data_IF_812775536464
#
_entry.id   IF_812775536464
#
_cell.length_a   1.000
_cell.length_b   1.000
_cell.length_c   1.000
_cell.angle_alpha   90.00
_cell.angle_beta   90.00
_cell.angle_gamma   90.00
#
_symmetry.space_group_name_H-M   'P 1'
#
loop_
_entity.id
_entity.type
_entity.pdbx_description
1 polymer ?
#
# COMPACT_ATOMS: atom_id res chain seq x y z
N UNK A 1 -11.18 16.52 -9.09
CA UNK A 1 -11.59 15.57 -8.15
C UNK A 1 -10.08 14.98 -7.12
N UNK A 2 -10.55 14.91 -6.29
CA UNK A 2 -9.57 14.53 -4.80
C UNK A 2 -8.60 13.16 -5.52
N UNK A 3 -7.59 13.82 -5.84
CA UNK A 3 -6.25 13.17 -6.32
C UNK A 3 -5.65 12.26 -4.83
N UNK A 4 -5.73 11.20 -4.96
CA UNK A 4 -4.66 10.57 -4.23
C UNK A 4 -3.42 11.23 -3.97
N UNK A 5 -2.94 11.37 -2.56
CA UNK A 5 -1.53 12.01 -2.30
C UNK A 5 0.06 11.29 -2.46
N UNK A 6 0.76 11.94 -3.11
CA UNK A 6 1.55 11.06 -4.27
C UNK A 6 2.71 10.55 -3.43
N UNK A 7 3.35 10.03 -3.35
CA UNK A 7 5.00 9.52 -2.89
C UNK A 7 5.47 9.99 -3.87
N UNK A 8 6.80 10.98 -3.80
CA UNK A 8 8.06 11.39 -4.60
C UNK A 8 9.33 10.41 -4.22
N UNK A 9 9.00 9.79 -3.83
CA UNK A 9 10.17 8.35 -3.01
C UNK A 9 10.62 7.23 -4.67
N UNK A 10 12.07 8.08 -4.91
CA UNK A 10 12.68 7.29 -6.08
C UNK A 10 12.53 8.18 -7.46
N UNK A 11 11.64 9.32 -6.74
CA UNK A 11 11.92 10.53 -8.22
C UNK A 11 13.18 10.87 -8.35
N UNK A 12 13.13 10.89 -9.92
CA UNK A 12 14.60 12.07 -10.33
C UNK A 12 14.71 13.45 -10.46
N UNK A 13 15.19 14.10 -10.56
CA UNK A 13 14.67 15.68 -10.36
C UNK A 13 16.44 16.54 -10.64
N UNK A 14 15.83 17.03 -11.96
CA UNK A 14 17.16 17.36 -12.69
C UNK A 14 16.94 18.78 -12.78
N UNK A 15 18.55 19.50 -12.25
CA UNK A 15 18.79 20.91 -12.17
C UNK A 15 18.44 22.10 -13.20
N UNK A 16 18.87 21.46 -14.46
CA UNK A 16 19.36 22.38 -15.47
C UNK A 16 18.10 21.82 -16.70
N UNK A 17 17.20 21.51 -16.33
CA UNK A 17 16.35 20.76 -17.95
C UNK A 17 16.87 20.01 -18.61
N UNK A 18 18.28 19.83 -18.76
CA UNK A 18 19.07 18.58 -20.15
C UNK A 18 19.60 17.64 -18.96
N UNK A 19 19.36 16.64 -19.39
CA UNK A 19 19.33 15.30 -18.50
C UNK A 19 20.80 14.79 -17.80
N UNK A 20 21.51 15.62 -17.78
CA UNK A 20 22.92 15.48 -17.28
C UNK A 20 23.33 14.80 -16.07
N UNK A 21 22.56 15.66 -15.07
CA UNK A 21 23.06 15.53 -13.46
C UNK A 21 21.40 15.55 -12.86
N UNK A 22 21.33 14.55 -11.95
CA UNK A 22 19.89 14.35 -11.32
C UNK A 22 19.89 13.91 -9.63
N UNK A 23 18.82 14.16 -9.07
CA UNK A 23 19.34 14.02 -7.84
C UNK A 23 17.92 13.25 -7.40
N UNK A 24 17.95 12.09 -6.71
CA UNK A 24 17.17 11.17 -6.54
C UNK A 24 16.56 11.14 -4.90
N UNK A 25 14.90 11.35 -5.22
CA UNK A 25 15.06 11.54 -3.81
C UNK A 25 14.52 10.21 -2.92
N UNK A 26 14.80 9.58 -1.79
CA UNK A 26 14.98 8.96 -1.34
C UNK A 26 14.89 8.64 0.66
N UNK A 27 14.49 10.04 0.62
CA UNK A 27 14.00 10.35 2.06
C UNK A 27 12.68 11.38 2.36
N UNK A 28 11.26 11.10 2.08
CA UNK A 28 10.36 11.90 2.37
C UNK A 28 9.55 11.90 3.93
N UNK A 29 8.86 13.00 4.46
CA UNK A 29 8.24 13.16 5.65
C UNK A 29 7.09 14.02 5.45
N UNK A 30 6.41 13.61 5.80
CA UNK A 30 4.52 14.33 5.59
C UNK A 30 4.54 15.36 6.70
N UNK A 31 4.95 16.34 6.82
CA UNK A 31 4.51 17.53 8.15
C UNK A 31 3.57 18.28 8.05
N UNK A 32 2.22 18.33 8.75
CA UNK A 32 1.08 19.67 9.04
C UNK A 32 0.11 19.17 7.97
N UNK A 33 0.03 17.64 6.86
CA UNK A 33 -0.82 17.13 6.22
C UNK A 33 -0.38 18.32 4.66
N UNK A 34 0.68 19.54 4.58
CA UNK A 34 0.31 19.77 3.29
C UNK A 34 2.11 19.99 3.05
N UNK A 35 2.93 19.77 3.44
CA UNK A 35 4.03 20.05 3.23
C UNK A 35 4.79 18.36 3.46
N UNK A 36 6.11 18.10 2.65
CA UNK A 36 6.58 17.16 2.71
C UNK A 36 8.28 17.92 2.83
N UNK A 37 8.64 17.08 3.98
CA UNK A 37 10.18 17.18 3.84
C UNK A 37 11.37 16.48 3.30
N UNK A 38 11.85 16.68 2.21
CA UNK A 38 12.30 15.58 1.21
C UNK A 38 13.92 15.73 1.74
N UNK A 39 14.76 14.49 1.54
CA UNK A 39 16.35 14.56 1.02
C UNK A 39 16.23 14.04 -0.24
N UNK A 40 17.17 15.04 -1.26
CA UNK A 40 17.53 14.44 -2.55
C UNK A 40 19.00 14.00 -2.26
N UNK A 41 18.91 13.05 -3.21
CA UNK A 41 20.41 12.30 -3.34
C UNK A 41 21.34 12.09 -4.08
N UNK A 42 23.10 12.36 -4.24
CA UNK A 42 23.71 12.97 -5.29
C UNK A 42 24.55 10.73 -4.89
N UNK A 43 23.64 9.86 -5.74
CA UNK A 43 24.53 8.64 -5.45
C UNK A 43 23.73 8.28 -3.78
N UNK A 44 24.64 7.73 -3.27
CA UNK A 44 24.21 7.51 -1.77
C UNK A 44 24.56 9.07 -0.79
N UNK A 45 24.58 9.81 -0.75
CA UNK A 45 25.15 11.01 0.10
C UNK A 45 23.63 12.00 -0.11
N UNK A 46 23.39 12.35 1.11
CA UNK A 46 22.38 13.17 0.72
C UNK A 46 22.90 14.77 0.75
N UNK A 47 22.28 15.55 -0.32
CA UNK A 47 23.11 16.85 -1.02
C UNK A 47 22.17 18.13 -0.94
N UNK A 48 20.66 17.41 -0.90
CA UNK A 48 19.58 18.45 -1.12
C UNK A 48 18.47 18.15 -0.22
N UNK A 49 18.23 19.41 0.87
CA UNK A 49 17.21 19.43 1.59
C UNK A 49 16.15 19.96 0.98
N UNK A 50 14.89 19.62 0.84
CA UNK A 50 13.70 20.63 0.26
C UNK A 50 12.13 20.63 1.20
N UNK A 51 11.49 21.45 0.91
CA UNK A 51 10.27 21.50 1.25
C UNK A 51 9.71 21.28 0.03
N UNK A 52 8.50 20.27 0.02
CA UNK A 52 7.60 20.04 -1.16
C UNK A 52 6.12 20.34 -0.94
N UNK A 53 5.32 20.94 -1.73
CA UNK A 53 4.20 21.07 -1.00
C UNK A 53 3.00 19.43 -1.65
N UNK A 54 1.94 19.26 -0.70
CA UNK A 54 1.78 18.07 -1.60
C UNK A 54 1.25 18.01 -2.75
N UNK A 55 1.83 18.81 -3.84
CA UNK A 55 1.64 18.19 -5.24
C UNK A 55 2.87 17.86 -5.94
N UNK A 56 4.05 18.12 -5.23
CA UNK A 56 5.58 17.89 -5.15
C UNK A 56 6.51 19.17 -5.63
N UNK A 57 5.61 20.41 -5.72
CA UNK A 57 6.07 21.52 -6.27
C UNK A 57 7.09 21.97 -4.99
N UNK A 58 8.35 22.18 -5.20
CA UNK A 58 9.51 23.00 -4.19
C UNK A 58 8.97 24.52 -3.60
N UNK A 59 8.74 24.45 -2.10
CA UNK A 59 8.46 25.06 -1.95
C UNK A 59 9.55 26.28 -1.21
N UNK A 60 10.61 25.29 -0.80
CA UNK A 60 12.22 25.64 -0.23
C UNK A 60 12.82 24.25 -0.72
N UNK A 61 14.21 24.81 -1.35
CA UNK A 61 15.25 24.11 -1.64
C UNK A 61 16.70 24.46 -1.19
N UNK A 62 17.65 23.93 -0.56
CA UNK A 62 18.96 24.25 -0.24
C UNK A 62 19.67 23.21 -0.26
N UNK A 63 21.27 23.28 -0.96
CA UNK A 63 22.65 22.52 -0.84
C UNK A 63 22.49 22.55 0.89
N UNK A 64 22.56 21.28 1.66
CA UNK A 64 23.29 20.73 2.79
C UNK A 64 24.66 21.44 3.07
N UNK A 65 25.38 21.34 1.93
CA UNK A 65 26.57 22.28 2.12
C UNK A 65 26.71 23.64 2.73
N UNK A 66 25.33 24.45 2.05
CA UNK A 66 25.44 25.90 2.66
C UNK A 66 24.73 26.57 3.24
N UNK A 67 23.80 25.71 3.77
CA UNK A 67 22.83 25.70 4.98
C UNK A 67 22.03 24.95 5.91
N UNK A 68 21.99 24.92 6.97
CA UNK A 68 21.18 24.29 8.33
C UNK A 68 20.21 24.70 8.54
N UNK A 69 19.28 24.59 8.90
CA UNK A 69 18.08 24.71 9.06
C UNK A 69 17.68 23.84 10.61
N UNK A 70 16.63 24.32 11.39
CA UNK A 70 15.91 23.15 12.62
C UNK A 70 15.28 21.96 11.92
N UNK A 71 14.57 22.45 10.47
CA UNK A 71 13.96 21.03 9.88
C UNK A 71 14.94 20.08 8.88
N UNK A 72 15.69 20.66 8.17
CA UNK A 72 16.89 19.74 7.78
C UNK A 72 17.84 19.43 8.63
N UNK A 73 17.65 19.67 9.55
CA UNK A 73 18.64 18.89 10.66
C UNK A 73 17.60 17.47 11.15
N UNK A 74 16.59 17.62 11.71
CA UNK A 74 15.33 16.62 11.82
C UNK A 74 15.67 15.79 11.31
N UNK A 75 15.29 16.16 9.76
CA UNK A 75 15.61 14.79 8.92
C UNK A 75 16.47 14.51 8.71
N UNK A 76 17.59 15.32 8.54
CA UNK A 76 19.10 14.48 8.39
C UNK A 76 19.15 13.58 9.70
N UNK A 77 18.71 14.24 10.86
CA UNK A 77 19.10 13.14 11.98
C UNK A 77 17.74 11.61 11.71
N UNK A 78 16.42 11.70 11.59
CA UNK A 78 15.92 10.75 11.41
C UNK A 78 16.43 9.74 10.68
N UNK A 79 17.63 10.25 8.88
CA UNK A 79 17.58 9.54 8.04
C UNK A 79 18.87 8.64 8.43
N UNK A 80 19.48 9.53 9.48
CA UNK A 80 20.97 8.70 9.99
C UNK A 80 20.35 7.64 10.82
N UNK A 81 18.97 7.59 11.79
CA UNK A 81 18.91 6.62 12.43
C UNK A 81 18.43 5.18 11.79
N UNK A 82 17.52 5.89 10.76
CA UNK A 82 17.02 4.59 9.64
C UNK A 82 18.63 4.01 8.90
N UNK A 83 19.25 4.96 8.49
CA UNK A 83 20.52 4.54 7.60
C UNK A 83 21.57 3.58 8.51
N UNK A 84 21.37 3.98 9.73
CA UNK A 84 22.40 2.86 10.64
C UNK A 84 21.65 2.08 11.06
N UNK A 85 19.92 1.59 11.15
CA UNK A 85 19.30 0.83 11.32
C UNK A 85 19.43 -0.55 10.05
N UNK A 86 19.49 0.26 8.97
CA UNK A 86 19.60 -0.79 7.50
C UNK A 86 21.22 -0.96 7.16
N UNK A 87 22.15 -0.25 7.83
CA UNK A 87 23.51 -0.83 8.05
C UNK A 87 23.83 -2.22 8.61
N UNK A 88 22.59 -3.02 9.15
CA UNK A 88 22.70 -3.71 10.26
C UNK A 88 22.54 -5.17 9.15
N UNK A 89 21.96 -4.89 7.97
CA UNK A 89 21.42 -5.65 6.82
C UNK A 89 22.53 -5.91 6.38
N UNK A 90 22.75 -7.54 5.98
CA UNK A 90 24.09 -7.76 4.97
C UNK A 90 23.98 -8.07 3.77
N UNK A 91 22.93 -6.22 3.31
CA UNK A 91 22.65 -6.44 2.13
C UNK A 91 23.81 -5.69 1.13
N UNK A 92 24.54 -5.90 -0.09
CA UNK A 92 25.29 -5.19 -0.66
C UNK A 92 24.61 -4.08 -1.84
N UNK A 93 26.02 -3.38 -2.72
CA UNK A 93 24.98 -2.10 -3.85
C UNK A 93 24.67 -3.20 -5.02
N UNK A 94 25.44 -4.11 -5.09
CA UNK A 94 25.46 -5.14 -6.19
C UNK A 94 24.59 -5.99 -5.86
N UNK A 95 24.29 -6.52 -4.53
CA UNK A 95 22.55 -7.58 -3.92
C UNK A 95 21.82 -6.58 -4.53
N UNK A 96 21.54 -5.43 -3.78
CA UNK A 96 20.31 -4.60 -4.79
C UNK A 96 20.40 -4.22 -6.28
N UNK A 97 21.63 -4.27 -6.58
CA UNK A 97 21.36 -3.93 -8.00
C UNK A 97 20.47 -5.20 -8.74
N UNK A 98 21.32 -6.45 -8.40
CA UNK A 98 20.67 -7.70 -8.99
C UNK A 98 18.75 -7.60 -8.25
N UNK A 99 18.64 -7.43 -7.17
CA UNK A 99 17.22 -7.72 -6.74
C UNK A 99 16.42 -6.79 -7.47
N UNK A 100 16.40 -5.85 -8.67
CA UNK A 100 16.11 -5.49 -9.50
C UNK A 100 15.73 -5.98 -10.52
N UNK A 101 15.88 -7.06 -10.63
CA UNK A 101 15.46 -8.16 -11.92
C UNK A 101 14.38 -9.16 -10.88
N UNK A 102 13.74 -9.87 -12.10
CA UNK A 102 13.11 -10.99 -11.56
C UNK A 102 13.89 -11.67 -11.04
N UNK A 103 13.25 -12.96 -10.18
CA UNK A 103 14.01 -14.34 -9.84
C UNK A 103 14.89 -15.20 -10.77
N UNK A 104 14.33 -15.68 -11.83
CA UNK A 104 14.71 -16.06 -12.86
C UNK A 104 15.80 -15.31 -13.93
N UNK A 105 16.02 -14.46 -13.50
CA UNK A 105 17.35 -13.20 -14.26
C UNK A 105 18.40 -12.61 -13.48
N UNK A 106 17.73 -13.02 -11.72
CA UNK A 106 18.63 -12.09 -10.81
C UNK A 106 19.73 -13.54 -10.78
N UNK A 107 21.08 -13.15 -10.51
CA UNK A 107 22.16 -13.83 -9.74
C UNK A 107 22.14 -14.44 -8.87
N UNK A 108 21.60 -13.84 -7.71
CA UNK A 108 21.10 -14.18 -6.10
C UNK A 108 22.33 -14.80 -5.77
N UNK A 109 23.81 -14.00 -5.63
CA UNK A 109 25.23 -14.43 -5.15
C UNK A 109 25.23 -14.73 -3.49
N UNK A 110 24.29 -13.35 -3.09
CA UNK A 110 24.01 -13.75 -1.62
C UNK A 110 22.91 -14.84 -1.33
N UNK A 111 23.17 -16.06 -0.83
CA UNK A 111 22.26 -17.17 -0.54
C UNK A 111 20.56 -16.06 0.15
N UNK A 112 21.21 -15.79 1.05
CA UNK A 112 19.86 -15.34 1.89
C UNK A 112 19.25 -13.68 1.65
N UNK A 113 19.73 -13.35 0.34
CA UNK A 113 18.98 -12.42 0.06
C UNK A 113 17.63 -11.82 -0.01
N UNK A 114 16.60 -12.86 -0.20
CA UNK A 114 15.27 -12.86 -0.34
C UNK A 114 15.00 -12.76 1.38
N UNK A 115 15.42 -13.20 2.47
CA UNK A 115 15.43 -12.84 3.76
C UNK A 115 16.03 -11.55 4.06
N UNK A 116 17.07 -11.59 3.89
CA UNK A 116 17.13 -9.60 4.05
C UNK A 116 16.45 -9.11 3.11
N UNK A 117 16.18 -8.64 2.05
CA UNK A 117 15.12 -8.05 1.35
C UNK A 117 13.43 -7.76 2.43
N UNK A 118 13.11 -9.30 3.21
CA UNK A 118 11.92 -9.63 3.72
C UNK A 118 11.99 -9.16 4.79
N UNK A 119 12.97 -9.00 5.48
CA UNK A 119 13.40 -8.58 7.07
C UNK A 119 13.32 -7.14 6.97
N UNK A 120 14.19 -6.04 5.95
CA UNK A 120 14.17 -5.02 5.78
C UNK A 120 13.02 -4.50 5.47
N UNK A 121 12.06 -4.93 4.45
CA UNK A 121 10.64 -4.79 4.23
C UNK A 121 9.88 -4.75 5.52
N UNK A 122 9.86 -5.72 6.19
CA UNK A 122 9.16 -5.78 7.72
C UNK A 122 9.63 -4.97 8.90
N UNK A 123 10.48 -4.00 8.60
CA UNK A 123 11.15 -2.95 9.75
C UNK A 123 10.78 -1.64 9.03
N UNK A 124 10.57 -1.69 7.57
CA UNK A 124 9.83 -0.03 7.09
C UNK A 124 8.07 -0.18 7.53
N UNK A 125 8.14 -1.02 6.99
CA UNK A 125 6.74 -1.84 7.47
C UNK A 125 6.40 -1.91 9.43
N UNK A 126 6.61 -1.88 10.00
CA UNK A 126 6.78 -1.77 11.81
C UNK A 126 6.73 -0.23 12.03
N UNK A 127 7.80 0.61 11.25
CA UNK A 127 8.03 1.87 12.08
C UNK A 127 7.58 3.03 10.55
N UNK A 128 7.19 2.23 9.84
CA UNK A 128 6.74 3.15 8.56
C UNK A 128 7.69 3.95 8.11
N UNK A 129 8.90 3.72 7.79
CA UNK A 129 9.82 4.23 6.71
C UNK A 129 9.73 4.84 6.08
N UNK A 130 10.33 5.47 5.37
CA UNK A 130 10.57 5.75 3.52
C UNK A 130 11.38 4.70 3.29
N UNK A 131 11.02 3.86 2.34
CA UNK A 131 11.86 2.21 2.25
C UNK A 131 12.80 2.41 0.90
N UNK A 132 14.05 2.75 1.23
CA UNK A 132 15.20 2.39 0.18
C UNK A 132 15.29 1.35 -1.05
N UNK A 133 14.00 0.50 -0.79
CA UNK A 133 14.14 -0.48 -1.85
C UNK A 133 13.17 -0.49 -2.68
N UNK A 134 11.74 0.54 -2.27
CA UNK A 134 11.05 1.16 -2.97
C UNK A 134 11.30 1.89 -3.95
N UNK A 135 12.58 3.14 -2.87
CA UNK A 135 13.21 4.18 -4.00
C UNK A 135 13.79 3.50 -4.79
N UNK A 136 14.66 2.47 -4.72
CA UNK A 136 15.47 2.03 -5.84
C UNK A 136 14.80 1.50 -6.64
N UNK A 137 13.61 0.95 -6.73
CA UNK A 137 12.61 0.20 -7.16
C UNK A 137 12.10 0.83 -8.37
N UNK A 138 11.66 2.11 -7.73
CA UNK A 138 11.33 3.46 -8.38
C UNK A 138 12.04 4.74 -9.27
N UNK A 139 12.99 4.33 -8.74
CA UNK A 139 14.21 5.28 -9.68
C UNK A 139 14.76 4.43 -10.78
N UNK A 140 15.24 3.31 -10.47
CA UNK A 140 15.86 2.71 -11.50
C UNK A 140 15.61 0.83 -12.13
N UNK A 141 14.41 0.30 -11.16
CA UNK A 141 13.78 -0.48 -11.74
C UNK A 141 13.09 -0.88 -12.85
N UNK A 142 13.45 -2.22 -13.77
CA UNK A 142 12.38 -2.40 -14.96
C UNK A 142 11.37 -3.33 -15.03
N UNK A 143 11.61 -4.12 -14.34
CA UNK A 143 10.39 -5.21 -13.55
C UNK A 143 9.08 -5.00 -12.61
N UNK A 144 8.47 -5.08 -12.82
CA UNK A 144 6.91 -5.09 -11.82
C UNK A 144 7.47 -6.28 -10.77
N UNK A 145 7.58 -7.21 -11.46
CA UNK A 145 7.94 -8.57 -10.25
C UNK A 145 9.64 -8.65 -10.20
N UNK A 146 10.21 -7.86 -9.49
CA UNK A 146 11.65 -7.47 -9.44
C UNK A 146 11.75 -8.85 -8.04
N UNK A 147 12.76 -9.27 -7.60
CA UNK A 147 13.21 -9.18 -6.16
C UNK A 147 12.42 -8.57 -4.40
N UNK A 148 12.76 -7.42 -4.99
CA UNK A 148 12.51 -6.03 -4.47
C UNK A 148 11.18 -6.53 -4.34
N UNK A 149 10.08 -5.95 -5.22
CA UNK A 149 8.68 -6.28 -4.79
C UNK A 149 7.39 -7.69 -5.19
N UNK A 150 8.75 -8.60 -5.17
CA UNK A 150 8.43 -9.82 -4.80
C UNK A 150 8.54 -10.32 -2.87
N UNK A 151 9.51 -10.06 -2.78
CA UNK A 151 9.56 -9.81 -1.06
C UNK A 151 9.14 -8.70 -0.69
N UNK A 152 8.37 -8.06 -1.12
CA UNK A 152 7.34 -6.56 -0.49
C UNK A 152 6.23 -7.15 -0.15
N UNK A 153 5.52 -8.31 -1.41
CA UNK A 153 4.47 -9.00 -0.96
C UNK A 153 4.32 -9.55 0.03
N UNK A 154 5.32 -10.31 0.09
CA UNK A 154 5.72 -11.51 1.32
C UNK A 154 5.96 -10.73 2.37
N UNK A 155 6.22 -9.67 2.66
CA UNK A 155 6.51 -8.75 3.70
C UNK A 155 4.78 -8.39 4.18
N UNK A 156 4.25 -7.83 3.05
CA UNK A 156 2.87 -7.15 3.64
C UNK A 156 1.68 -8.04 3.51
N UNK A 157 2.44 -9.60 3.49
CA UNK A 157 1.70 -10.69 4.05
C UNK A 157 1.99 -11.41 5.61
N UNK A 158 3.17 -10.96 5.65
CA UNK A 158 3.61 -11.32 7.25
C UNK A 158 3.46 -10.33 8.42
N UNK A 159 3.33 -9.08 7.93
CA UNK A 159 3.66 -7.63 8.88
C UNK A 159 1.72 -7.55 9.32
N UNK A 160 1.93 -6.71 10.36
CA UNK A 160 0.59 -6.42 11.41
C UNK A 160 -0.17 -5.59 9.78
N UNK A 161 -1.60 -5.81 9.39
CA UNK A 161 -2.33 -5.56 8.41
C UNK A 161 -2.47 -3.82 8.29
N UNK A 162 -2.78 -3.09 9.69
CA UNK A 162 -3.26 -2.19 9.80
C UNK A 162 -1.64 -0.99 9.34
N UNK A 163 -0.80 -1.74 9.77
CA UNK A 163 0.79 -1.36 9.42
C UNK A 163 0.67 -1.12 7.82
N UNK A 164 0.91 -2.35 7.25
CA UNK A 164 0.87 -2.22 6.01
C UNK A 164 -0.23 -1.20 5.42
N UNK A 165 -1.36 -1.44 5.60
CA UNK A 165 -2.19 -0.23 5.09
C UNK A 165 -1.85 0.87 5.19
N UNK A 166 -1.31 1.71 5.81
CA UNK A 166 -0.69 2.68 6.48
C UNK A 166 0.89 2.69 5.35
N UNK A 167 1.79 2.17 5.67
CA UNK A 167 3.16 1.84 4.86
C UNK A 167 2.80 1.89 3.45
N UNK A 168 1.62 1.21 2.78
CA UNK A 168 1.06 0.77 1.42
C UNK A 168 0.44 2.68 0.88
N UNK A 169 -0.07 3.16 1.85
CA UNK A 169 -0.43 4.74 1.22
C UNK A 169 0.91 6.15 1.73
N UNK A 170 1.83 5.59 2.09
CA UNK A 170 2.70 6.46 2.30
C UNK A 170 3.74 6.33 1.41
N UNK A 171 3.57 5.09 0.89
CA UNK A 171 4.54 4.78 -0.82
C UNK A 171 3.53 4.91 -1.97
N UNK A 172 2.25 4.89 -2.06
CA UNK A 172 1.62 4.60 -2.84
C UNK A 172 1.62 3.28 -3.72
N UNK A 173 2.01 2.11 -3.54
CA UNK A 173 1.78 1.17 -3.60
C UNK A 173 0.32 0.45 -3.83
N UNK A 174 -0.42 1.19 -3.88
CA UNK A 174 -2.12 0.84 -4.17
C UNK A 174 -2.21 -0.51 -4.07
N UNK A 175 -1.75 -1.03 -5.66
CA UNK A 175 -2.12 -2.71 -5.87
C UNK A 175 -1.95 -3.57 -4.57
N UNK A 176 -1.09 -3.43 -4.05
CA UNK A 176 -0.58 -3.93 -2.65
C UNK A 176 -2.02 -3.93 -1.88
N UNK A 177 -3.02 -3.31 -1.89
CA UNK A 177 -4.60 -3.15 -0.92
C UNK A 177 -4.97 -4.74 -0.79
N UNK A 178 -5.50 -5.18 -2.01
CA UNK A 178 -6.32 -6.26 -1.96
C UNK A 178 -5.88 -7.96 -1.76
N UNK A 179 -4.38 -7.64 -1.17
CA UNK A 179 -3.85 -8.48 -0.29
C UNK A 179 -3.93 -8.86 1.39
N UNK A 180 -4.29 -7.51 1.51
CA UNK A 180 -4.25 -7.13 3.44
C UNK A 180 -5.97 -8.04 3.72
N UNK A 181 -6.81 -8.43 2.51
CA UNK A 181 -7.81 -9.20 2.41
C UNK A 181 -7.51 -10.50 3.24
N UNK A 182 -6.20 -10.84 2.87
CA UNK A 182 -5.87 -12.32 3.71
C UNK A 182 -5.93 -12.05 5.68
N UNK A 183 -6.61 -10.89 5.71
CA UNK A 183 -5.93 -10.20 7.04
C UNK A 183 -7.79 -9.96 7.71
N UNK A 184 -8.59 -10.05 6.87
CA UNK A 184 -10.19 -9.42 7.55
C UNK A 184 -10.67 -10.01 8.66
N UNK A 185 -9.93 -11.56 9.06
CA UNK A 185 -10.67 -12.21 10.38
C UNK A 185 -9.86 -11.87 11.45
N UNK A 186 -8.55 -11.38 11.00
CA UNK A 186 -8.03 -10.53 12.39
C UNK A 186 -8.25 -9.44 12.39
N UNK A 187 -8.17 -8.67 11.23
CA UNK A 187 -8.45 -7.42 11.19
C UNK A 187 -9.77 -6.63 10.58
N UNK A 188 -11.12 -7.18 11.19
CA UNK A 188 -12.06 -6.65 10.45
C UNK A 188 -11.95 -5.17 9.91
N UNK A 189 -11.73 -4.21 10.99
CA UNK A 189 -11.65 -2.63 10.94
C UNK A 189 -10.87 -2.11 9.42
N UNK A 190 -10.40 -3.08 8.82
CA UNK A 190 -9.81 -2.63 7.58
C UNK A 190 -10.65 -2.65 6.42
N UNK A 191 -12.18 -3.34 6.09
CA UNK A 191 -13.01 -2.95 5.42
C UNK A 191 -13.29 -1.41 5.65
N UNK A 192 -13.76 -1.04 6.80
CA UNK A 192 -14.46 0.85 7.54
C UNK A 192 -12.80 1.64 6.74
N UNK A 193 -11.45 1.17 7.19
CA UNK A 193 -10.78 2.32 7.34
C UNK A 193 -10.06 2.31 5.57
N UNK A 194 -10.41 0.90 4.88
CA UNK A 194 -9.47 1.36 3.23
C UNK A 194 -10.93 1.74 2.56
N UNK A 195 -12.17 1.60 2.94
CA UNK A 195 -13.39 2.05 2.31
C UNK A 195 -13.59 3.81 2.32
N UNK A 196 -13.31 4.31 3.56
CA UNK A 196 -12.90 5.22 4.14
C UNK A 196 -11.96 5.99 3.29
N UNK A 197 -10.71 5.52 2.93
CA UNK A 197 -9.86 6.20 2.95
C UNK A 197 -9.69 6.33 1.03
N UNK A 198 -10.46 5.03 -0.04
CA UNK A 198 -10.38 5.12 -1.18
C UNK A 198 -11.59 6.07 -1.77
N UNK A 199 -12.48 5.81 -1.31
CA UNK A 199 -13.69 6.24 -1.71
C UNK A 199 -14.18 7.83 -1.53
N UNK A 200 -13.43 8.62 -0.53
CA UNK A 200 -13.57 10.18 -0.31
C UNK A 200 -12.51 10.73 -1.33
N UNK A 201 -11.42 9.87 -2.14
CA UNK A 201 -10.76 9.85 -2.86
C UNK A 201 -11.15 9.26 -4.74
N UNK A 202 -12.51 8.75 -4.70
CA UNK A 202 -13.08 8.56 -6.08
C UNK A 202 -11.98 7.50 -6.30
N UNK A 203 -11.70 6.20 -5.92
CA UNK A 203 -10.65 5.06 -6.56
C UNK A 203 -11.65 4.07 -6.23
N UNK A 204 -12.30 4.07 -6.35
CA UNK A 204 -13.63 2.58 -6.58
C UNK A 204 -12.34 1.11 -6.72
N UNK A 205 -11.90 1.77 -7.70
CA UNK A 205 -11.20 0.11 -8.63
C UNK A 205 -10.38 -0.69 -7.33
N UNK A 206 -9.52 -0.02 -6.59
CA UNK A 206 -9.06 -0.39 -5.58
C UNK A 206 -9.58 -1.25 -4.41
N UNK A 207 -11.04 -0.56 -3.50
CA UNK A 207 -11.71 -1.19 -2.92
C UNK A 207 -12.20 -2.35 -3.47
N UNK A 208 -13.01 -2.15 -4.82
CA UNK A 208 -13.71 -3.21 -5.48
C UNK A 208 -12.73 -4.37 -5.56
N UNK A 209 -11.36 -4.46 -5.78
CA UNK A 209 -10.48 -5.64 -6.03
C UNK A 209 -10.43 -5.83 -4.42
N UNK A 210 -10.21 -5.06 -3.46
CA UNK A 210 -10.05 -5.43 -1.98
C UNK A 210 -11.35 -6.30 -1.46
N UNK A 211 -12.55 -6.25 -1.75
CA UNK A 211 -13.99 -6.21 -1.34
C UNK A 211 -13.57 -7.76 -2.04
N UNK A 212 -13.63 -8.03 -3.58
CA UNK A 212 -13.61 -9.08 -3.90
C UNK A 212 -12.16 -10.42 -3.52
N UNK A 213 -11.35 -10.05 -3.05
CA UNK A 213 -10.09 -10.89 -2.62
C UNK A 213 -10.89 -11.32 -0.84
N UNK A 214 -11.26 -10.07 -0.15
CA UNK A 214 -11.88 -10.48 1.16
C UNK A 214 -13.00 -11.51 1.13
N UNK A 215 -13.89 -11.71 0.11
CA UNK A 215 -15.14 -12.43 -0.06
C UNK A 215 -14.17 -13.67 -0.31
N UNK A 216 -12.91 -13.83 -0.16
CA UNK A 216 -12.32 -15.36 -0.51
C UNK A 216 -11.79 -15.89 0.72
N UNK A 217 -11.18 -14.83 1.70
CA UNK A 217 -11.20 -15.08 3.17
C UNK A 217 -11.52 -15.07 4.44
N UNK A 218 -12.66 -14.40 3.92
CA UNK A 218 -13.53 -14.02 5.57
C UNK A 218 -14.24 -15.20 5.90
N UNK A 219 -14.42 -15.50 7.04
CA UNK A 219 -15.31 -16.42 7.61
C UNK A 219 -16.39 -16.25 7.81
N UNK A 220 -17.28 -17.61 7.00
CA UNK A 220 -18.26 -17.48 6.60
C UNK A 220 -19.39 -17.28 7.97
N UNK A 221 -19.09 -17.72 9.03
CA UNK A 221 -19.69 -17.53 10.28
C UNK A 221 -19.76 -15.91 10.95
N UNK A 222 -18.73 -15.41 10.50
CA UNK A 222 -18.53 -14.01 10.85
C UNK A 222 -19.47 -13.32 10.83
N UNK A 223 -20.69 -12.96 10.87
CA UNK A 223 -21.81 -12.18 10.31
C UNK A 223 -21.37 -10.54 10.54
N UNK A 224 -21.29 -10.09 11.63
CA UNK A 224 -20.22 -8.70 11.49
C UNK A 224 -19.54 -8.29 10.28
N UNK A 225 -18.46 -8.67 9.72
CA UNK A 225 -17.73 -8.68 9.11
C UNK A 225 -18.37 -8.60 7.34
N UNK A 226 -19.33 -9.70 7.24
CA UNK A 226 -20.19 -9.91 6.03
C UNK A 226 -20.68 -8.77 5.97
N UNK A 227 -21.73 -8.21 6.84
CA UNK A 227 -22.28 -7.59 6.49
C UNK A 227 -21.68 -6.04 6.32
N UNK A 228 -20.42 -5.42 7.09
CA UNK A 228 -19.96 -4.66 6.86
C UNK A 228 -19.35 -4.65 5.75
N UNK A 229 -18.67 -6.12 5.12
CA UNK A 229 -18.32 -6.05 4.12
C UNK A 229 -19.40 -5.32 2.68
N UNK A 230 -20.35 -6.14 3.08
CA UNK A 230 -21.63 -5.92 2.23
C UNK A 230 -22.16 -4.69 2.08
N UNK A 231 -22.23 -3.85 2.98
CA UNK A 231 -22.44 -2.47 3.49
C UNK A 231 -21.82 -1.44 2.53
N UNK A 232 -20.17 -1.85 2.94
CA UNK A 232 -19.32 -0.99 1.76
C UNK A 232 -19.46 -1.59 0.33
N UNK A 233 -19.63 -2.57 -0.01
CA UNK A 233 -19.77 -3.14 -1.51
C UNK A 233 -20.99 -1.99 -1.88
N UNK A 234 -21.76 -2.43 -1.42
CA UNK A 234 -23.51 -1.59 -1.34
C UNK A 234 -23.05 -0.01 -1.94
N UNK A 235 -22.37 0.63 -1.15
CA UNK A 235 -21.62 1.99 -1.01
C UNK A 235 -20.69 2.35 -2.33
N UNK A 236 -20.10 1.46 -3.46
CA UNK A 236 -19.64 1.28 -4.40
C UNK A 236 -20.61 1.30 -5.36
N UNK A 237 -21.39 0.96 -5.64
CA UNK A 237 -22.57 0.34 -6.20
C UNK A 237 -23.57 1.74 -6.66
N UNK A 238 -23.70 1.68 -5.02
CA UNK A 238 -24.51 3.60 -5.16
C UNK A 238 -23.74 4.80 -5.80
N UNK A 239 -22.84 5.09 -5.74
CA UNK A 239 -21.39 6.17 -6.20
C UNK A 239 -20.78 6.04 -7.43
N UNK A 240 -20.36 4.77 -7.80
CA UNK A 240 -19.92 4.15 -9.19
C UNK A 240 -20.51 3.72 -10.06
N UNK A 241 -22.13 3.17 -10.24
CA UNK A 241 -22.71 2.44 -10.71
C UNK A 241 -22.52 1.34 -10.99
N UNK A 242 -21.70 0.84 -10.56
CA UNK A 242 -20.88 -0.79 -10.63
C UNK A 242 -21.78 -2.11 -10.20
N UNK A 243 -21.52 -2.97 -9.89
CA UNK A 243 -22.01 -4.93 -9.44
C UNK A 243 -21.22 -5.23 -8.36
N UNK A 244 -20.47 -4.52 -7.69
CA UNK A 244 -19.61 -5.08 -7.12
C UNK A 244 -20.26 -6.28 -5.66
N UNK A 245 -21.39 -5.13 -5.09
CA UNK A 245 -22.49 -5.70 -4.34
C UNK A 245 -22.55 -6.81 -4.43
N UNK A 246 -23.72 -6.67 -5.90
CA UNK A 246 -23.62 -8.38 -6.37
C UNK A 246 -23.17 -9.41 -6.70
N UNK A 247 -21.69 -9.01 -6.93
CA UNK A 247 -20.65 -10.04 -7.31
C UNK A 247 -20.05 -10.27 -5.73
N UNK A 248 -20.13 -9.99 -5.09
CA UNK A 248 -19.42 -10.28 -3.98
C UNK A 248 -20.85 -11.20 -3.08
N UNK A 249 -22.25 -10.79 -3.06
CA UNK A 249 -23.01 -11.53 -2.57
C UNK A 249 -23.20 -13.19 -2.81
N UNK A 250 -22.93 -12.55 -4.68
CA UNK A 250 -22.80 -14.19 -5.09
C UNK A 250 -21.85 -15.23 -4.88
N UNK A 251 -20.26 -14.52 -4.67
CA UNK A 251 -19.50 -15.23 -4.02
C UNK A 251 -19.48 -15.98 -2.45
N UNK A 252 -20.32 -14.78 -1.64
CA UNK A 252 -20.59 -15.58 -0.47
C UNK A 252 -21.68 -16.81 -0.64
N UNK A 253 -22.52 -16.16 -1.35
CA UNK A 253 -23.48 -17.60 -1.67
C UNK A 253 -23.21 -19.09 -1.84
N UNK A 254 -22.47 -18.70 -2.62
CA UNK A 254 -21.81 -20.38 -3.39
C UNK A 254 -21.13 -20.33 -2.00
N UNK A 255 -20.33 -19.77 -1.67
CA UNK A 255 -19.02 -20.36 -0.51
C UNK A 255 -20.12 -21.21 0.91
N UNK A 256 -20.76 -20.15 1.37
CA UNK A 256 -22.28 -20.63 1.76
C UNK A 256 -22.82 -22.14 1.78
N UNK A 257 -23.13 -22.59 0.23
CA UNK A 257 -23.88 -23.67 -0.06
C UNK A 257 -22.55 -25.05 -0.34
N UNK A 258 -21.21 -24.71 -0.19
CA UNK A 258 -20.12 -25.41 -0.12
C UNK A 258 -19.27 -25.82 1.21
N UNK A 259 -19.45 -24.35 2.19
CA UNK A 259 -18.75 -24.90 3.44
C UNK A 259 -19.67 -25.07 4.44
N UNK A 260 -20.72 -25.03 4.50
CA UNK A 260 -22.40 -25.46 4.90
C UNK A 260 -23.52 -26.26 4.81
N UNK A 261 -23.89 -26.68 5.86
CA UNK A 261 -25.07 -27.64 5.63
C UNK A 261 -26.25 -26.47 5.50
N UNK A 262 -26.23 -25.28 5.72
CA UNK A 262 -27.48 -24.34 6.05
C UNK A 262 -27.88 -23.41 4.79
N UNK A 263 -29.12 -24.11 4.43
CA UNK A 263 -29.70 -22.80 3.55
C UNK A 263 -29.53 -21.21 3.30
N UNK A 264 -28.83 -21.21 2.41
CA UNK A 264 -28.98 -19.82 2.02
C UNK A 264 -29.76 -18.50 2.51
N UNK A 265 -31.44 -18.60 2.79
CA UNK A 265 -32.72 -18.19 3.17
C UNK A 265 -32.33 -18.30 4.56
N UNK A 266 -31.52 -18.96 4.95
CA UNK A 266 -31.39 -18.43 6.96
C UNK A 266 -30.01 -18.16 7.12
N UNK A 267 -29.09 -18.53 6.31
CA UNK A 267 -28.05 -17.77 6.24
C UNK A 267 -27.76 -16.21 6.57
N UNK A 268 -28.24 -15.65 5.39
CA UNK A 268 -28.72 -14.22 5.47
C UNK A 268 -29.93 -13.75 5.97
N UNK A 269 -30.33 -14.71 7.44
CA UNK A 269 -31.44 -13.95 8.17
C UNK A 269 -30.78 -14.40 9.48
N UNK A 270 -29.71 -15.29 9.64
CA UNK A 270 -28.60 -14.57 10.58
C UNK A 270 -27.26 -14.01 10.47
N UNK A 271 -27.19 -13.23 9.19
CA UNK A 271 -26.32 -12.55 9.27
C UNK A 271 -26.31 -11.15 8.47
N UNK A 272 -27.41 -11.23 7.75
CA UNK A 272 -28.09 -9.68 7.69
C UNK A 272 -28.75 -8.96 8.77
N UNK A 273 -28.85 -8.02 8.88
CA UNK A 273 -29.30 -7.26 10.21
C UNK A 273 -30.13 -5.68 9.93
N UNK A 274 -29.42 -5.55 8.93
CA UNK A 274 -29.65 -3.50 8.23
C UNK A 274 -30.72 -4.24 6.86
N UNK A 275 -31.83 -3.31 7.62
CA UNK A 275 -32.91 -3.70 7.05
C UNK A 275 -32.78 -3.21 5.38
N UNK A 276 -32.17 -1.52 5.09
CA UNK A 276 -31.24 -1.34 3.51
C UNK A 276 -30.97 -2.19 2.63
N UNK A 277 -30.25 -2.83 3.88
CA UNK A 277 -29.42 -4.01 2.87
C UNK A 277 -30.14 -5.16 2.62
N UNK A 278 -30.80 -5.65 3.15
CA UNK A 278 -31.66 -6.62 3.03
C UNK A 278 -32.36 -6.96 1.92
N UNK A 279 -33.51 -5.47 1.80
CA UNK A 279 -33.90 -4.98 0.26
C UNK A 279 -33.10 -5.35 -0.57
N UNK A 280 -32.06 -4.64 -0.79
CA UNK A 280 -31.14 -4.86 -1.62
C UNK A 280 -30.61 -6.29 -2.44
N UNK A 281 -30.18 -6.84 -1.42
CA UNK A 281 -30.27 -8.73 -1.53
C UNK A 281 -31.46 -8.85 -2.27
N UNK A 282 -33.02 -9.14 -1.76
CA UNK A 282 -33.95 -9.72 -2.33
C UNK A 282 -34.53 -9.13 -3.68
N UNK A 283 -33.68 -7.84 -3.69
CA UNK A 283 -33.88 -7.58 -5.35
C UNK A 283 -33.13 -7.79 -6.30
N UNK A 284 -31.40 -8.27 -5.82
CA UNK A 284 -30.85 -8.72 -6.56
C UNK A 284 -31.19 -10.68 -6.94
N UNK A 285 -31.54 -11.03 -5.74
CA UNK A 285 -31.93 -12.76 -5.68
C UNK A 285 -33.47 -12.75 -6.69
N UNK A 286 -34.33 -11.29 -6.49
CA UNK A 286 -35.36 -11.74 -7.89
C UNK A 286 -34.89 -11.50 -9.17
N UNK A 287 -33.88 -11.19 -9.35
CA UNK A 287 -33.68 -10.59 -11.11
C UNK A 287 -32.28 -11.79 -11.16
N UNK A 288 -32.20 -12.60 -10.50
CA UNK A 288 -30.83 -13.74 -10.96
C UNK A 288 -31.76 -15.15 -10.96
N UNK A 289 -33.26 -15.08 -10.63
CA UNK A 289 -33.88 -16.17 -11.05
C UNK A 289 -34.61 -15.95 -12.25
#
# INVERSE_FOLDING_TARGET
MPALPPSFLGKKVYLDGQNSRYYVLKYEEIQGGKKIHALLFEREAPVIFAVLDHNGQFLDSFFLSNKTTVDSSKAMERYKKIAERKSHHKVTQDDLKDALKPEKDAKMKNDNIIKHLIDEHLEDIKHQWPSRLIALQNADGKADNSLIMTTLKQAIKEANALKSFKFILNHRIDSYIPLLAEHINDHPQLIQEISAYYLSHDYAKIMSQFVFNATQYISIENAETIESLLTEAQKIDRVNYSSVFKQALVKLLKRVKVETNMPTKTWLGETIRNHSLKKDIVDILKKTR
#
